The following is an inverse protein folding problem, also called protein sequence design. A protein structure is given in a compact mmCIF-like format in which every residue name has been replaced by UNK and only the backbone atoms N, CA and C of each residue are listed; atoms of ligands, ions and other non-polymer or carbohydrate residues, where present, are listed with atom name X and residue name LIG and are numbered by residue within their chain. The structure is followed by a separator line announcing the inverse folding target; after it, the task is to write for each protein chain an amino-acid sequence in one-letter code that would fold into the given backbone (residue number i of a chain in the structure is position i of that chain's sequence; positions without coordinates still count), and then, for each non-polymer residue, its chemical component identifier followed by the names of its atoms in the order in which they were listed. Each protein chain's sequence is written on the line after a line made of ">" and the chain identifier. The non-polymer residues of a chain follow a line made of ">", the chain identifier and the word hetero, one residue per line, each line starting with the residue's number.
data_IF_376299971025
#
_entry.id   IF_376299971025
#
_cell.length_a   1.000
_cell.length_b   1.000
_cell.length_c   1.000
_cell.angle_alpha   90.00
_cell.angle_beta   90.00
_cell.angle_gamma   90.00
#
_symmetry.space_group_name_H-M   'P 1'
#
loop_
_entity.id
_entity.type
_entity.pdbx_description
1 polymer ?
#
# COMPACT_ATOMS: atom_id res chain seq x y z
N UNK A 1 60.53 -9.27 26.42
CA UNK A 1 60.44 -9.37 24.99
C UNK A 1 59.38 -8.40 24.44
N UNK A 2 60.36 -6.76 24.21
CA UNK A 2 58.88 -5.62 24.08
C UNK A 2 59.10 -5.55 22.69
N UNK A 3 57.67 -5.85 22.70
CA UNK A 3 57.20 -5.70 20.79
C UNK A 3 57.21 -3.89 20.86
N UNK A 4 57.73 -2.93 20.00
CA UNK A 4 57.40 -1.59 19.54
C UNK A 4 56.34 -1.27 18.69
N UNK A 5 55.29 -0.61 19.18
CA UNK A 5 55.00 0.55 18.65
C UNK A 5 55.48 1.55 18.16
N UNK A 6 55.06 2.09 17.09
CA UNK A 6 55.38 3.40 16.59
C UNK A 6 55.87 3.50 14.96
N UNK A 7 54.80 4.09 14.10
CA UNK A 7 54.47 5.29 13.75
C UNK A 7 55.08 5.89 12.71
N UNK A 8 54.62 6.26 11.59
CA UNK A 8 54.93 6.98 10.82
C UNK A 8 53.64 7.32 9.89
N UNK A 9 53.21 8.46 10.15
CA UNK A 9 52.23 9.69 9.26
C UNK A 9 53.31 10.58 8.33
N UNK A 10 53.09 10.73 7.05
CA UNK A 10 53.29 12.45 6.52
C UNK A 10 53.08 11.71 4.86
N UNK A 11 52.23 12.11 4.66
CA UNK A 11 51.49 13.17 3.76
C UNK A 11 51.48 13.73 2.73
N UNK A 12 50.92 14.16 1.72
CA UNK A 12 50.50 15.15 0.53
C UNK A 12 50.52 14.44 -1.01
N UNK A 13 49.54 14.43 -1.42
CA UNK A 13 49.56 15.78 -2.39
C UNK A 13 48.12 15.69 -3.31
N UNK A 14 46.85 17.04 -3.23
CA UNK A 14 46.11 16.87 -3.97
C UNK A 14 46.24 17.42 -5.98
N UNK A 15 45.95 17.36 -7.00
CA UNK A 15 45.81 17.66 -7.65
C UNK A 15 44.33 17.83 -8.34
N UNK A 16 44.04 19.09 -8.78
CA UNK A 16 42.55 19.41 -9.41
C UNK A 16 42.91 18.98 -10.60
N UNK A 17 41.29 17.96 -10.95
CA UNK A 17 41.18 18.10 -12.29
C UNK A 17 39.59 18.66 -12.73
N UNK A 18 39.77 20.72 -12.91
CA UNK A 18 38.56 21.03 -13.08
C UNK A 18 38.27 20.74 -15.10
N UNK A 19 36.99 19.81 -14.88
CA UNK A 19 36.91 19.39 -16.68
C UNK A 19 35.42 19.57 -17.09
N UNK A 20 35.00 20.79 -17.29
CA UNK A 20 33.84 20.77 -18.62
C UNK A 20 32.59 20.71 -18.94
N UNK A 21 31.90 21.40 -17.64
CA UNK A 21 30.28 21.31 -18.31
C UNK A 21 30.11 21.84 -20.19
N UNK A 22 29.60 20.65 -20.62
CA UNK A 22 29.26 20.97 -21.79
C UNK A 22 27.50 21.31 -21.98
N UNK A 23 26.94 22.63 -22.51
CA UNK A 23 26.01 23.23 -22.68
C UNK A 23 24.65 22.27 -23.78
N UNK A 24 24.09 21.77 -23.99
CA UNK A 24 23.12 21.81 -24.72
C UNK A 24 22.41 23.11 -25.41
N UNK A 25 22.37 23.22 -26.97
CA UNK A 25 21.71 23.90 -27.43
C UNK A 25 19.98 23.79 -27.64
N UNK A 26 19.67 25.17 -27.53
CA UNK A 26 17.97 25.40 -27.35
C UNK A 26 17.80 25.64 -29.28
N UNK A 27 17.36 24.56 -29.76
CA UNK A 27 16.25 24.24 -31.10
C UNK A 27 14.88 24.90 -31.07
N UNK A 28 14.77 25.98 -31.80
CA UNK A 28 13.08 27.09 -31.61
C UNK A 28 12.77 25.51 -32.55
N UNK A 29 11.78 25.29 -32.88
CA UNK A 29 10.83 24.76 -33.64
C UNK A 29 9.60 25.58 -33.59
N UNK A 30 9.05 26.27 -34.30
CA UNK A 30 8.08 26.98 -34.68
C UNK A 30 6.92 25.71 -35.43
N UNK A 31 5.58 25.70 -34.67
CA UNK A 31 4.55 25.22 -35.33
C UNK A 31 3.20 25.47 -34.96
N UNK A 32 3.10 26.77 -35.37
CA UNK A 32 1.24 26.95 -35.80
C UNK A 32 -0.06 26.62 -34.90
N UNK A 33 -0.40 27.69 -34.34
CA UNK A 33 -1.45 27.45 -33.95
C UNK A 33 -2.46 27.76 -34.90
N UNK A 34 -4.00 26.64 -35.12
CA UNK A 34 -4.98 26.85 -35.92
C UNK A 34 -5.79 28.02 -34.96
N UNK A 35 -6.17 28.89 -35.83
CA UNK A 35 -6.94 30.25 -35.61
C UNK A 35 -8.50 29.12 -35.26
N UNK A 36 -9.21 29.85 -34.03
CA UNK A 36 -10.63 29.90 -33.64
C UNK A 36 -11.44 30.96 -34.73
N UNK A 37 -12.31 30.87 -35.04
CA UNK A 37 -13.59 31.07 -35.83
C UNK A 37 -14.75 30.96 -34.99
N UNK A 38 -15.24 32.39 -35.37
CA UNK A 38 -17.00 32.41 -34.60
C UNK A 38 -17.66 32.03 -35.10
N UNK A 39 -18.81 30.56 -34.87
CA UNK A 39 -20.11 30.36 -35.70
C UNK A 39 -20.93 31.42 -35.03
N UNK A 40 -21.77 31.58 -35.97
CA UNK A 40 -22.84 33.28 -35.90
C UNK A 40 -24.32 32.35 -34.74
N UNK A 41 -24.99 32.93 -34.48
CA UNK A 41 -25.97 32.77 -33.54
C UNK A 41 -27.60 33.12 -34.52
N UNK A 42 -28.04 32.07 -35.25
CA UNK A 42 -29.30 31.77 -36.25
C UNK A 42 -30.59 31.60 -35.16
N UNK A 43 -30.93 32.79 -35.24
CA UNK A 43 -32.92 32.36 -34.65
C UNK A 43 -33.73 32.44 -35.76
N UNK A 44 -34.57 31.61 -35.64
CA UNK A 44 -36.05 32.09 -35.95
C UNK A 44 -37.03 30.93 -35.62
N UNK A 45 -38.47 30.70 -35.37
CA UNK A 45 -39.42 30.05 -35.46
C UNK A 45 -39.87 28.83 -35.37
N UNK A 46 -40.54 28.48 -34.60
CA UNK A 46 -41.60 27.48 -33.81
C UNK A 46 -42.73 27.59 -35.28
N UNK A 47 -42.56 26.18 -35.05
CA UNK A 47 -43.76 25.33 -35.80
C UNK A 47 -44.45 23.95 -34.91
N UNK A 48 -45.90 24.52 -34.62
CA UNK A 48 -46.72 23.66 -33.48
C UNK A 48 -46.77 22.04 -33.98
N UNK A 49 -46.86 21.21 -33.26
CA UNK A 49 -47.43 19.93 -33.62
C UNK A 49 -47.49 18.61 -32.69
N UNK A 50 -48.61 18.77 -32.10
CA UNK A 50 -48.84 18.19 -30.76
C UNK A 50 -49.40 16.95 -31.62
N UNK A 51 -49.95 15.47 -30.35
CA UNK A 51 -49.39 14.27 -29.79
C UNK A 51 -49.53 13.53 -30.34
N UNK A 52 -48.85 12.42 -30.88
CA UNK A 52 -49.38 10.94 -30.67
C UNK A 52 -48.55 9.88 -29.39
N UNK A 53 -49.26 9.64 -28.31
CA UNK A 53 -48.96 8.49 -27.18
C UNK A 53 -48.32 7.39 -27.87
N UNK A 54 -47.00 7.26 -27.44
CA UNK A 54 -46.10 5.59 -27.77
C UNK A 54 -45.29 5.53 -25.91
N UNK A 55 -46.01 5.23 -25.32
CA UNK A 55 -46.12 4.74 -23.35
C UNK A 55 -45.19 3.51 -24.26
N UNK A 56 -43.63 3.72 -24.09
CA UNK A 56 -42.75 2.87 -24.47
C UNK A 56 -42.34 2.83 -22.72
N UNK A 57 -43.05 1.08 -22.28
CA UNK A 57 -42.26 1.09 -20.84
C UNK A 57 -40.99 0.28 -20.69
N UNK A 58 -39.86 1.43 -20.74
CA UNK A 58 -39.03 1.22 -19.74
C UNK A 58 -38.64 0.47 -18.62
N UNK A 59 -38.43 -0.74 -18.91
CA UNK A 59 -38.14 -1.88 -17.83
C UNK A 59 -36.59 -1.63 -17.62
N UNK A 60 -36.15 -0.72 -16.33
CA UNK A 60 -34.98 -0.45 -16.67
C UNK A 60 -35.13 -1.81 -15.43
N UNK A 61 -34.19 -3.13 -16.06
CA UNK A 61 -33.97 -4.07 -15.51
C UNK A 61 -32.66 -3.27 -14.93
N UNK A 62 -32.58 -2.75 -14.02
CA UNK A 62 -31.47 -2.78 -12.91
C UNK A 62 -31.35 -4.37 -12.29
N UNK A 63 -30.29 -4.93 -12.78
CA UNK A 63 -29.34 -6.30 -12.36
C UNK A 63 -28.96 -5.55 -10.96
N UNK A 64 -29.32 -5.59 -9.70
CA UNK A 64 -28.92 -5.82 -8.67
C UNK A 64 -27.38 -6.28 -8.33
N UNK A 65 -26.71 -6.35 -9.26
CA UNK A 65 -25.39 -7.31 -9.03
C UNK A 65 -25.34 -7.11 -7.94
N UNK A 66 -25.60 -8.10 -7.16
CA UNK A 66 -25.45 -8.24 -5.30
C UNK A 66 -23.75 -8.04 -4.85
N UNK A 67 -23.66 -7.32 -4.73
CA UNK A 67 -22.14 -6.66 -4.16
C UNK A 67 -22.61 -7.56 -2.79
N UNK A 68 -21.97 -8.74 -2.81
CA UNK A 68 -21.56 -9.52 -1.62
C UNK A 68 -20.64 -8.55 -0.88
N UNK A 69 -21.54 -8.00 0.03
CA UNK A 69 -20.39 -6.94 1.40
C UNK A 69 -19.65 -8.24 2.01
N UNK A 70 -18.12 -8.21 1.54
CA UNK A 70 -17.36 -9.32 2.12
C UNK A 70 -16.88 -9.09 3.89
N UNK A 71 -18.01 -9.99 4.37
CA UNK A 71 -18.01 -10.07 6.00
C UNK A 71 -16.83 -10.24 6.50
N UNK A 72 -15.84 -11.14 5.55
CA UNK A 72 -14.35 -11.14 6.74
C UNK A 72 -13.20 -11.42 5.97
N UNK A 73 -12.11 -10.79 6.37
CA UNK A 73 -10.46 -10.94 5.43
C UNK A 73 -10.47 -12.54 4.55
N UNK A 74 -11.11 -13.05 4.60
CA UNK A 74 -10.79 -14.78 4.60
C UNK A 74 -11.75 -14.86 3.29
N UNK A 75 -12.43 -13.62 2.94
CA UNK A 75 -13.03 -14.00 1.33
C UNK A 75 -12.19 -13.27 0.38
N UNK A 76 -11.30 -12.48 0.75
CA UNK A 76 -10.24 -11.96 -0.47
C UNK A 76 -9.48 -12.50 -1.13
N UNK A 77 -9.20 -12.80 -2.00
CA UNK A 77 -8.14 -13.49 -2.71
C UNK A 77 -6.96 -12.04 -3.56
N UNK A 78 -5.71 -12.05 -2.81
CA UNK A 78 -4.40 -11.31 -3.44
C UNK A 78 -3.35 -11.55 -4.18
N UNK A 79 -2.68 -11.55 -4.66
CA UNK A 79 -1.19 -11.70 -5.49
C UNK A 79 -0.46 -11.98 -4.16
N UNK A 80 0.59 -12.60 -4.62
CA UNK A 80 1.68 -13.07 -3.70
C UNK A 80 2.81 -12.35 -4.34
N UNK A 81 3.55 -12.26 -4.27
CA UNK A 81 5.19 -11.38 -4.67
C UNK A 81 5.66 -12.07 -5.66
N UNK A 82 4.96 -13.19 -6.60
CA UNK A 82 5.45 -13.55 -7.83
C UNK A 82 3.89 -13.82 -8.70
N UNK A 83 2.83 -12.94 -8.36
CA UNK A 83 1.71 -12.91 -8.74
C UNK A 83 0.74 -13.91 -9.02
N UNK A 84 1.26 -14.88 -8.07
CA UNK A 84 0.02 -16.02 -8.07
C UNK A 84 -1.19 -15.48 -7.14
N UNK A 85 -2.46 -16.22 -7.73
CA UNK A 85 -3.48 -15.57 -6.83
C UNK A 85 -2.91 -16.92 -5.13
N UNK A 86 -3.12 -16.19 -3.92
CA UNK A 86 -3.56 -16.47 -2.67
C UNK A 86 -5.29 -16.21 -1.91
N UNK A 87 -5.54 -17.04 -1.72
CA UNK A 87 -7.02 -17.81 -1.24
C UNK A 87 -6.86 -16.91 0.37
N UNK A 88 -7.25 -15.83 0.50
CA UNK A 88 -6.94 -15.90 2.18
C UNK A 88 -7.85 -16.49 3.04
N UNK A 89 -8.69 -17.42 2.49
CA UNK A 89 -9.56 -17.97 2.94
C UNK A 89 -8.45 -19.35 4.03
N UNK A 90 -7.50 -19.38 3.33
CA UNK A 90 -6.55 -20.50 3.99
C UNK A 90 -5.84 -19.75 5.45
N UNK A 91 -6.53 -18.97 5.89
CA UNK A 91 -5.83 -18.64 7.45
C UNK A 91 -6.98 -18.26 8.07
N UNK A 92 -7.97 -19.18 7.79
CA UNK A 92 -9.23 -19.39 8.50
C UNK A 92 -8.79 -20.18 10.24
N UNK A 93 -9.15 -18.98 11.50
CA UNK A 93 -8.41 -19.94 12.59
C UNK A 93 -7.20 -19.48 13.06
N UNK A 94 -6.77 -18.57 12.17
CA UNK A 94 -5.41 -17.86 12.48
C UNK A 94 -5.71 -16.80 12.89
N UNK A 95 -4.93 -15.95 14.31
CA UNK A 95 -5.33 -14.65 14.29
C UNK A 95 -4.42 -13.68 13.49
N UNK A 96 -4.90 -12.74 12.58
CA UNK A 96 -3.71 -11.92 11.75
C UNK A 96 -3.39 -10.76 12.15
N UNK A 97 -1.91 -10.28 12.01
CA UNK A 97 -1.68 -8.81 11.92
C UNK A 97 -1.20 -8.38 10.00
N UNK A 98 -2.08 -7.71 9.38
CA UNK A 98 -2.03 -7.04 8.47
C UNK A 98 -1.54 -5.45 8.24
N UNK A 99 -0.50 -5.60 7.90
CA UNK A 99 0.49 -4.73 7.70
C UNK A 99 0.98 -3.66 6.37
N UNK A 100 0.78 -2.76 6.19
CA UNK A 100 1.23 -1.93 4.90
C UNK A 100 3.04 -1.75 5.40
N UNK A 101 3.92 -2.15 4.38
CA UNK A 101 5.30 -1.91 4.99
C UNK A 101 5.90 -0.89 3.41
N UNK A 102 6.99 -0.53 3.86
CA UNK A 102 8.06 0.27 3.19
C UNK A 102 9.66 -0.32 3.24
N UNK A 103 10.66 -0.68 2.15
CA UNK A 103 11.94 -0.72 2.80
C UNK A 103 13.03 0.40 2.83
N UNK A 104 12.71 1.67 2.40
CA UNK A 104 12.79 2.74 2.87
C UNK A 104 12.25 3.55 3.68
N UNK A 105 11.80 3.56 4.62
CA UNK A 105 11.34 4.34 5.55
C UNK A 105 12.17 4.35 6.98
N UNK A 106 11.69 5.68 7.32
CA UNK A 106 12.59 5.87 9.00
C UNK A 106 12.39 4.82 9.97
N UNK A 107 10.80 4.16 9.77
CA UNK A 107 10.19 3.03 10.59
C UNK A 107 10.86 1.73 10.19
N UNK A 108 11.04 1.67 9.25
CA UNK A 108 11.30 0.14 8.34
C UNK A 108 12.03 -0.73 9.38
N UNK A 109 13.32 -0.39 9.97
CA UNK A 109 14.46 -1.15 11.08
C UNK A 109 13.83 -1.59 12.01
N UNK A 110 13.28 -0.50 12.88
CA UNK A 110 12.21 -0.61 14.24
C UNK A 110 11.09 -1.88 13.88
N UNK A 111 10.22 -1.51 12.79
CA UNK A 111 9.02 -2.43 12.46
C UNK A 111 9.27 -3.81 11.77
N UNK A 112 9.88 -4.07 10.82
CA UNK A 112 10.55 -5.32 10.26
C UNK A 112 10.91 -6.12 11.50
N UNK A 113 12.31 -5.62 12.58
CA UNK A 113 12.96 -6.57 13.77
C UNK A 113 11.73 -6.93 14.67
N UNK A 114 10.82 -5.56 14.70
CA UNK A 114 9.76 -6.48 15.60
C UNK A 114 8.79 -7.18 15.20
N UNK A 115 8.25 -6.97 14.20
CA UNK A 115 7.71 -7.96 13.29
C UNK A 115 8.09 -9.14 13.15
N UNK A 116 9.20 -9.59 12.57
CA UNK A 116 10.32 -10.71 12.88
C UNK A 116 10.11 -11.68 14.13
N UNK A 117 10.20 -10.88 15.27
CA UNK A 117 10.17 -11.11 16.34
C UNK A 117 8.77 -11.72 16.99
N UNK A 118 7.78 -11.35 17.26
CA UNK A 118 6.74 -11.52 17.40
C UNK A 118 6.06 -12.45 16.35
N UNK A 119 6.60 -12.54 14.88
CA UNK A 119 6.11 -14.13 14.33
C UNK A 119 7.34 -15.20 14.68
N UNK A 120 8.56 -15.31 14.78
CA UNK A 120 9.24 -16.35 15.68
C UNK A 120 8.50 -16.65 17.10
N UNK A 121 8.08 -15.96 17.55
CA UNK A 121 7.39 -16.18 18.84
C UNK A 121 5.82 -16.94 18.75
N UNK A 122 5.29 -16.61 18.00
CA UNK A 122 3.66 -17.27 17.65
C UNK A 122 3.15 -17.72 16.35
N UNK A 123 4.18 -18.15 15.40
CA UNK A 123 3.80 -18.64 14.22
C UNK A 123 3.28 -20.19 14.06
N UNK A 124 3.87 -20.47 15.44
CA UNK A 124 3.25 -22.07 15.49
C UNK A 124 2.29 -22.32 16.50
N UNK A 125 1.37 -21.22 17.27
CA UNK A 125 1.23 -20.85 17.92
C UNK A 125 -0.94 -20.42 17.32
N UNK A 126 -1.05 -20.09 15.99
CA UNK A 126 -2.19 -19.95 15.02
C UNK A 126 -2.00 -18.62 14.77
N UNK A 127 -0.78 -17.96 14.76
CA UNK A 127 -0.07 -16.21 14.53
C UNK A 127 0.16 -16.21 12.80
N UNK A 128 -0.11 -15.22 12.13
CA UNK A 128 -0.23 -14.92 11.03
C UNK A 128 0.21 -13.90 11.00
N UNK A 129 1.32 -13.13 9.81
CA UNK A 129 1.70 -11.44 9.30
C UNK A 129 1.33 -12.27 8.07
N UNK A 130 0.85 -10.45 7.60
CA UNK A 130 0.16 -10.50 5.94
C UNK A 130 0.71 -9.23 5.96
N UNK A 131 1.87 -8.85 5.30
CA UNK A 131 2.74 -8.00 4.86
C UNK A 131 2.26 -7.51 3.34
N UNK A 132 2.10 -6.17 3.25
CA UNK A 132 1.71 -5.42 1.77
C UNK A 132 2.34 -4.48 1.42
N UNK A 133 3.79 -4.20 0.69
CA UNK A 133 4.53 -3.77 0.26
C UNK A 133 3.50 -2.49 -0.48
N UNK A 134 4.06 -0.78 -0.27
CA UNK A 134 2.89 -0.28 -0.49
C UNK A 134 3.89 1.11 -1.08
N UNK A 135 4.19 1.84 -2.22
CA UNK A 135 4.85 2.77 -2.60
C UNK A 135 4.06 4.27 -2.40
N UNK A 136 2.96 4.33 -1.78
CA UNK A 136 1.91 5.68 -2.03
C UNK A 136 2.78 6.56 -0.79
N UNK A 137 3.32 6.25 0.14
CA UNK A 137 4.25 7.02 1.15
C UNK A 137 5.56 7.94 1.29
N UNK A 138 5.87 8.63 0.40
CA UNK A 138 6.73 9.15 -0.06
C UNK A 138 7.62 8.44 -0.96
N UNK A 139 7.10 7.65 -1.44
CA UNK A 139 7.99 6.94 -2.67
C UNK A 139 8.78 5.71 -2.07
N UNK A 140 8.05 5.36 -0.77
CA UNK A 140 9.74 4.60 -0.04
C UNK A 140 10.26 3.12 -0.31
N UNK A 141 9.05 2.72 -1.47
CA UNK A 141 8.94 1.28 -1.66
C UNK A 141 9.01 1.51 -2.99
N UNK A 142 10.06 1.75 -3.53
CA UNK A 142 10.05 1.74 -5.49
C UNK A 142 10.71 0.15 -6.11
N UNK A 143 11.21 -0.66 -5.34
CA UNK A 143 11.14 -1.50 -5.95
C UNK A 143 10.64 -2.53 -6.32
N UNK A 144 11.10 -3.63 -7.18
CA UNK A 144 10.08 -4.57 -7.60
C UNK A 144 10.19 -5.45 -6.59
N UNK A 145 8.93 -6.40 -6.38
CA UNK A 145 8.59 -7.44 -5.24
C UNK A 145 9.86 -8.69 -5.27
N UNK A 146 10.59 -8.89 -6.17
CA UNK A 146 12.04 -9.80 -5.71
C UNK A 146 13.16 -8.93 -4.87
N UNK A 147 13.23 -7.52 -5.45
CA UNK A 147 13.90 -6.81 -4.52
C UNK A 147 13.60 -6.66 -3.04
N UNK A 148 12.14 -6.43 -3.33
CA UNK A 148 11.59 -6.25 -1.79
C UNK A 148 11.46 -7.12 -0.74
N UNK A 149 11.45 -8.64 -1.56
CA UNK A 149 11.63 -10.10 -1.15
C UNK A 149 12.86 -9.84 -0.08
N UNK A 150 13.86 -9.87 -1.11
CA UNK A 150 15.46 -10.10 -0.69
C UNK A 150 15.92 -9.12 0.03
N UNK A 151 15.43 -7.59 0.30
CA UNK A 151 15.58 -6.85 1.46
C UNK A 151 15.01 -7.34 2.52
N UNK A 152 13.64 -8.08 2.46
CA UNK A 152 13.04 -8.72 3.68
C UNK A 152 13.61 -9.26 4.61
N UNK A 153 13.43 -10.48 3.91
CA UNK A 153 14.11 -11.79 4.04
C UNK A 153 15.97 -11.68 4.56
N UNK A 154 16.59 -11.09 3.78
CA UNK A 154 18.18 -11.04 4.40
C UNK A 154 18.30 -10.31 5.32
N UNK A 155 17.52 -9.07 5.37
CA UNK A 155 17.96 -8.12 6.14
C UNK A 155 17.57 -8.47 7.82
N UNK A 156 16.00 -8.44 7.50
CA UNK A 156 14.89 -8.73 8.72
C UNK A 156 14.80 -10.49 9.04
N UNK A 157 15.40 -11.01 8.08
CA UNK A 157 15.09 -12.85 8.40
C UNK A 157 13.19 -12.76 8.31
N UNK A 158 12.42 -11.96 7.65
CA UNK A 158 11.09 -12.28 7.54
C UNK A 158 11.11 -13.39 7.11
N UNK A 159 9.79 -13.82 7.82
CA UNK A 159 9.71 -15.34 7.32
C UNK A 159 7.97 -15.73 7.33
N UNK A 160 7.60 -14.68 7.34
CA UNK A 160 6.14 -14.22 7.08
C UNK A 160 5.56 -13.85 5.71
N UNK A 161 4.72 -14.17 5.43
CA UNK A 161 3.98 -13.93 3.54
C UNK A 161 4.12 -12.45 3.32
N UNK A 162 4.82 -12.11 2.34
CA UNK A 162 4.44 -10.62 1.99
C UNK A 162 4.61 -10.97 0.75
N UNK A 163 3.37 -10.14 0.24
CA UNK A 163 2.41 -10.19 -1.33
C UNK A 163 2.97 -9.52 -2.07
N UNK A 164 2.66 -9.05 -3.38
CA UNK A 164 2.41 -8.21 -4.14
C UNK A 164 2.28 -7.17 -3.51
N UNK A 165 2.74 -5.63 -4.58
CA UNK A 165 3.25 -4.43 -3.93
C UNK A 165 1.72 -3.77 -4.03
N UNK A 166 0.89 -3.37 -3.10
CA UNK A 166 -0.44 -3.02 -3.90
C UNK A 166 -0.67 -1.30 -3.07
N UNK A 167 -1.80 -0.57 -3.38
CA UNK A 167 -2.40 0.76 -3.36
C UNK A 167 -3.30 0.52 -1.74
N UNK A 168 -3.14 1.15 -1.18
CA UNK A 168 -3.52 0.61 0.00
C UNK A 168 -4.78 2.29 0.47
N UNK A 169 -4.97 3.51 -0.56
CA UNK A 169 -5.27 4.08 -0.22
C UNK A 169 -5.92 4.77 -1.88
N UNK A 170 -6.70 5.62 -1.76
CA UNK A 170 -7.54 5.49 -3.16
C UNK A 170 -8.36 5.35 -4.02
N UNK A 171 -8.89 5.24 -5.10
CA UNK A 171 -10.30 4.71 -6.12
C UNK A 171 -9.17 2.86 -6.18
N UNK A 172 -8.04 3.00 -6.50
CA UNK A 172 -7.37 2.02 -6.95
C UNK A 172 -6.53 0.67 -5.45
N UNK A 173 -7.11 1.46 -4.54
CA UNK A 173 -7.19 0.93 -3.79
C UNK A 173 -7.51 -0.79 -3.59
N UNK A 174 -6.77 -2.05 -3.12
CA UNK A 174 -6.56 -3.12 -3.21
C UNK A 174 -8.19 -3.31 -2.38
N UNK A 175 -8.31 -3.69 -2.56
CA UNK A 175 -10.33 -4.61 -2.23
C UNK A 175 -10.23 -4.97 -0.69
N UNK A 176 -8.72 -5.63 -0.21
CA UNK A 176 -9.02 -5.90 0.74
C UNK A 176 -8.35 -4.43 2.16
N UNK A 177 -7.66 -3.73 1.30
CA UNK A 177 -7.31 -2.44 2.42
C UNK A 177 -8.89 -1.72 2.74
N UNK A 178 -9.15 -1.55 1.48
CA UNK A 178 -10.84 -1.00 1.53
C UNK A 178 -11.66 -1.61 2.24
N UNK A 179 -11.70 -3.14 2.57
CA UNK A 179 -12.19 -3.81 3.92
C UNK A 179 -11.94 -3.30 5.23
N UNK A 180 -10.70 -3.21 5.17
CA UNK A 180 -9.48 -2.95 6.14
C UNK A 180 -10.43 -1.74 7.05
N UNK A 181 -9.73 -0.44 6.03
CA UNK A 181 -9.87 0.84 6.35
C UNK A 181 -11.33 1.11 6.65
N UNK A 182 -12.68 0.45 6.18
CA UNK A 182 -14.24 0.81 6.52
C UNK A 182 -14.25 -0.13 7.69
N UNK A 183 -13.81 -1.08 8.18
CA UNK A 183 -14.03 -2.29 9.37
C UNK A 183 -13.76 -0.98 10.80
N UNK A 184 -14.96 -0.93 11.52
CA UNK A 184 -14.78 -0.11 13.08
C UNK A 184 -14.27 -0.21 14.09
N UNK A 185 -13.20 -1.44 13.64
CA UNK A 185 -12.38 -2.08 14.89
C UNK A 185 -11.17 -1.19 15.29
N UNK A 186 -11.13 -0.06 16.44
CA UNK A 186 -10.13 1.23 16.48
C UNK A 186 -10.96 2.11 17.16
N UNK A 187 -10.45 2.54 18.43
CA UNK A 187 -11.38 4.34 18.78
C UNK A 187 -11.19 5.03 17.77
N UNK A 188 -10.15 5.24 16.74
CA UNK A 188 -9.98 6.17 16.26
C UNK A 188 -10.60 5.98 14.63
N UNK A 189 -11.26 4.97 14.12
CA UNK A 189 -11.79 4.79 12.91
C UNK A 189 -12.96 5.18 12.38
N UNK A 190 -13.23 6.27 12.75
CA UNK A 190 -14.44 6.94 12.18
C UNK A 190 -14.69 8.60 12.52
N UNK A 191 -13.44 9.12 13.07
CA UNK A 191 -13.12 10.92 13.39
C UNK A 191 -12.62 11.48 12.54
N UNK A 192 -11.61 10.87 11.95
CA UNK A 192 -10.08 11.54 10.90
C UNK A 192 -10.22 10.91 9.62
N UNK A 193 -11.11 10.28 8.71
CA UNK A 193 -11.03 9.92 7.57
C UNK A 193 -10.09 8.49 7.30
N UNK A 194 -10.67 7.59 6.51
CA UNK A 194 -10.82 6.02 6.91
C UNK A 194 -8.95 5.72 5.96
N UNK A 195 -8.47 6.67 5.29
CA UNK A 195 -7.01 6.24 4.86
C UNK A 195 -6.30 6.23 5.97
N UNK A 196 -5.36 5.38 5.32
CA UNK A 196 -3.86 5.10 6.23
C UNK A 196 -2.90 5.95 5.83
N UNK A 197 -2.50 6.73 7.18
CA UNK A 197 -1.85 8.13 7.40
C UNK A 197 -0.38 7.99 6.86
N UNK A 198 0.66 6.77 6.77
CA UNK A 198 1.89 6.32 6.66
C UNK A 198 2.14 4.64 6.38
N UNK A 199 2.98 4.28 6.10
CA UNK A 199 3.64 2.50 6.07
C UNK A 199 3.63 2.72 7.70
N UNK A 200 3.55 1.29 7.80
CA UNK A 200 3.32 0.52 8.58
C UNK A 200 1.92 0.88 9.65
N UNK A 201 1.14 1.08 9.09
CA UNK A 201 -0.34 0.68 9.90
C UNK A 201 -0.58 -0.36 10.00
N UNK A 202 -1.10 -0.96 11.24
CA UNK A 202 -1.33 -2.51 11.32
C UNK A 202 -2.80 -2.50 11.88
N UNK A 203 -3.39 -3.62 10.98
CA UNK A 203 -4.73 -4.24 11.74
C UNK A 203 -5.06 -5.64 12.32
N UNK A 204 -5.18 -5.53 13.10
CA UNK A 204 -5.41 -7.00 14.28
C UNK A 204 -7.13 -7.74 13.81
N UNK A 205 -6.80 -9.11 13.44
CA UNK A 205 -7.88 -9.66 12.98
C UNK A 205 -7.84 -11.28 13.65
N UNK A 206 -9.36 -11.25 14.18
CA UNK A 206 -9.67 -12.44 15.00
C UNK A 206 -9.58 -14.15 14.18
N UNK A 207 -9.89 -14.83 14.69
CA UNK A 207 -9.62 -15.86 13.96
C UNK A 207 -10.86 -16.33 13.06
N UNK A 208 -11.94 -15.52 13.20
CA UNK A 208 -12.74 -15.64 12.09
C UNK A 208 -12.91 -14.76 11.08
N UNK A 209 -11.43 -13.89 11.40
CA UNK A 209 -11.61 -12.88 10.23
C UNK A 209 -11.91 -11.24 10.02
N UNK A 210 -12.80 -10.86 11.23
CA UNK A 210 -12.84 -9.81 11.56
C UNK A 210 -11.82 -9.08 12.30
N UNK A 211 -11.80 -7.74 11.81
CA UNK A 211 -10.48 -6.53 12.15
C UNK A 211 -11.24 -6.00 13.56
N UNK A 212 -10.53 -6.51 14.74
CA UNK A 212 -10.64 -6.45 15.86
C UNK A 212 -10.11 -4.80 16.30
N UNK A 213 -9.03 -4.26 15.28
CA UNK A 213 -8.32 -3.30 16.12
C UNK A 213 -7.49 -3.05 14.93
N UNK A 214 -6.99 -1.41 15.10
CA UNK A 214 -6.03 -0.43 14.09
C UNK A 214 -5.19 0.51 15.12
N UNK A 215 -4.00 -0.02 14.49
CA UNK A 215 -2.81 0.65 15.18
C UNK A 215 -2.16 1.65 13.99
N UNK A 216 -1.75 2.89 14.54
CA UNK A 216 -0.53 3.62 13.97
C UNK A 216 0.33 3.31 13.32
N UNK A 217 0.97 4.20 12.26
CA UNK A 217 2.58 3.89 11.96
C UNK A 217 3.37 3.59 13.27
N UNK A 218 3.02 4.71 13.74
CA UNK A 218 4.31 5.06 15.51
C UNK A 218 3.67 3.75 16.26
N UNK A 219 2.72 3.31 16.44
CA UNK A 219 2.75 2.19 17.51
C UNK A 219 3.76 0.74 17.27
N UNK A 220 4.34 0.74 18.31
CA UNK A 220 5.06 -0.43 17.91
C UNK A 220 4.79 -1.89 17.89
N UNK A 221 5.52 -2.56 17.05
CA UNK A 221 4.14 -3.85 16.74
C UNK A 221 4.52 -4.72 18.28
N UNK A 222 6.21 -4.68 19.03
CA UNK A 222 6.12 -5.02 20.37
C UNK A 222 4.96 -5.43 21.45
N UNK A 223 4.50 -3.77 21.53
CA UNK A 223 3.31 -3.10 21.89
C UNK A 223 1.71 -3.56 22.14
N UNK A 224 1.64 -4.58 20.74
CA UNK A 224 0.53 -5.42 20.30
C UNK A 224 0.96 -6.58 20.68
N UNK A 225 2.06 -7.05 21.36
CA UNK A 225 1.97 -8.58 21.80
C UNK A 225 0.53 -9.21 22.54
N UNK A 226 0.14 -8.32 23.47
CA UNK A 226 -1.08 -8.24 24.55
C UNK A 226 -2.48 -8.70 23.87
N UNK A 227 -2.54 -8.32 22.71
CA UNK A 227 -3.80 -8.08 21.82
C UNK A 227 -3.73 -9.33 21.53
N UNK A 228 -2.56 -9.60 20.43
CA UNK A 228 -2.29 -10.86 19.83
C UNK A 228 -2.47 -12.21 20.73
N UNK A 229 -1.82 -12.30 22.02
CA UNK A 229 -2.20 -13.48 23.04
C UNK A 229 -3.73 -13.38 23.82
N UNK A 230 -4.10 -12.31 23.66
CA UNK A 230 -5.45 -12.38 24.00
C UNK A 230 -6.38 -13.02 22.94
N UNK A 231 -6.09 -12.72 21.57
CA UNK A 231 -6.94 -13.67 20.94
C UNK A 231 -6.19 -14.92 20.42
N UNK A 232 -5.23 -15.39 20.91
CA UNK A 232 -4.41 -16.70 20.83
C UNK A 232 -5.46 -17.75 21.95
N UNK A 233 -5.59 -17.42 22.95
CA UNK A 233 -5.73 -17.77 24.06
C UNK A 233 -5.28 -17.92 25.05
#
# INVERSE_FOLDING_TARGET
>A
MLVRRNLSALAVSASLLLGKRSSPSFNQTLLSFPQISPVYLVSHSIKTGSPRSLVGSLRFDHTMAAQSSKGSVHDFTVKDAKGNDVDLSIYKGKVLLIVNVASQCGLTNSNYTELSKLYEKYKDQGFEILAFPCNQFGGQEPGNNEEILEFACTRFKAEYPIFDKVDVNGENAAPIYKFLKASKGGALGGLLGDDIKWNFAKFLVDKEGHVVDRYAPTTSPISIEKDIKKLLG
#
